data_IF_893756815782
#
_entry.id   IF_893756815782
#
_cell.length_a   1.000
_cell.length_b   1.000
_cell.length_c   1.000
_cell.angle_alpha   90.00
_cell.angle_beta   90.00
_cell.angle_gamma   90.00
#
_symmetry.space_group_name_H-M   'P 1'
#
loop_
_entity.id
_entity.type
_entity.pdbx_description
1 polymer ?
#
# COMPACT_ATOMS: atom_id res chain seq x y z
N UNK A 1 14.56 -25.84 14.02
CA UNK A 1 14.63 -24.11 14.54
C UNK A 1 15.15 -23.91 12.48
N UNK A 2 13.91 -23.83 11.51
CA UNK A 2 14.18 -23.24 10.57
C UNK A 2 14.18 -21.55 10.58
N UNK A 3 15.34 -21.13 10.21
CA UNK A 3 16.25 -19.96 10.04
C UNK A 3 14.27 -19.19 9.11
N UNK A 4 13.95 -18.14 9.93
CA UNK A 4 12.78 -17.09 9.34
C UNK A 4 13.30 -16.92 8.18
N UNK A 5 12.29 -17.17 7.29
CA UNK A 5 12.27 -17.09 5.57
C UNK A 5 12.70 -15.54 4.98
N UNK A 6 13.63 -14.96 4.58
CA UNK A 6 13.56 -13.74 4.15
C UNK A 6 12.61 -13.57 3.23
N UNK A 7 11.88 -12.56 3.50
CA UNK A 7 10.58 -11.72 1.99
C UNK A 7 10.11 -12.51 0.64
N UNK A 8 9.57 -13.48 0.21
CA UNK A 8 9.46 -14.13 -0.53
C UNK A 8 8.37 -13.46 -1.90
N UNK A 9 8.52 -12.76 -2.97
CA UNK A 9 7.83 -11.84 -3.45
C UNK A 9 6.59 -12.49 -4.14
N UNK A 10 7.30 -13.54 -5.45
CA UNK A 10 6.22 -14.53 -5.98
C UNK A 10 5.52 -15.16 -5.43
N UNK A 11 5.64 -15.89 -4.07
CA UNK A 11 4.63 -16.47 -3.69
C UNK A 11 3.90 -15.53 -2.84
N UNK A 12 4.32 -14.38 -2.51
CA UNK A 12 3.50 -13.76 -1.63
C UNK A 12 2.22 -13.07 -2.81
N UNK A 13 2.86 -12.67 -3.90
CA UNK A 13 1.39 -12.05 -5.21
C UNK A 13 0.80 -13.19 -5.51
N UNK A 14 1.26 -14.70 -5.84
CA UNK A 14 0.60 -15.71 -5.79
C UNK A 14 -0.29 -16.21 -4.93
N UNK A 15 -0.16 -15.91 -3.55
CA UNK A 15 -0.79 -16.34 -2.54
C UNK A 15 -1.84 -15.14 -2.41
N UNK A 16 -1.64 -14.27 -2.68
CA UNK A 16 -2.38 -12.53 -2.75
C UNK A 16 -3.49 -12.36 -4.37
N UNK A 17 -2.93 -13.28 -5.27
CA UNK A 17 -4.33 -14.16 -6.24
C UNK A 17 -5.09 -14.78 -5.98
N UNK A 18 -4.25 -15.74 -5.41
CA UNK A 18 -5.47 -17.26 -5.04
C UNK A 18 -6.47 -16.55 -3.75
N UNK A 19 -6.04 -15.63 -2.53
CA UNK A 19 -6.73 -15.17 -1.90
C UNK A 19 -8.05 -14.21 -1.87
N UNK A 20 -7.79 -13.54 -2.93
CA UNK A 20 -8.81 -12.53 -3.33
C UNK A 20 -9.93 -13.19 -4.34
N UNK A 21 -9.02 -14.01 -5.35
CA UNK A 21 -9.99 -15.25 -6.34
C UNK A 21 -10.98 -15.85 -4.88
N UNK A 22 -10.30 -16.14 -4.52
CA UNK A 22 -11.09 -17.68 -3.28
C UNK A 22 -12.08 -16.46 -2.35
N UNK A 23 -12.04 -15.44 -2.77
CA UNK A 23 -12.85 -14.96 -1.19
C UNK A 23 -13.57 -13.57 -1.95
N UNK A 24 -13.86 -13.75 -3.61
CA UNK A 24 -14.24 -12.58 -4.30
C UNK A 24 -15.30 -11.89 -3.50
N UNK A 25 -16.37 -12.80 -3.11
CA UNK A 25 -17.35 -11.95 -2.60
C UNK A 25 -17.24 -11.28 -1.45
N UNK A 26 -15.92 -10.90 -0.63
CA UNK A 26 -15.36 -9.75 -0.14
C UNK A 26 -14.65 -8.97 -0.96
N UNK A 27 -13.75 -9.57 -1.44
CA UNK A 27 -12.17 -8.89 -2.29
C UNK A 27 -13.26 -8.05 -3.52
N UNK A 28 -14.42 -8.44 -4.29
CA UNK A 28 -15.19 -7.76 -5.19
C UNK A 28 -15.60 -7.03 -4.70
N UNK A 29 -16.60 -6.75 -3.49
CA UNK A 29 -17.31 -5.61 -2.92
C UNK A 29 -16.15 -4.22 -2.83
N UNK A 30 -15.30 -4.53 -2.21
CA UNK A 30 -14.06 -4.16 -1.50
C UNK A 30 -12.99 -3.24 -2.77
N UNK A 31 -12.74 -4.02 -3.44
CA UNK A 31 -12.47 -3.30 -4.72
C UNK A 31 -13.51 -2.02 -5.72
N UNK A 32 -14.39 -3.08 -5.47
CA UNK A 32 -15.34 -1.71 -6.43
C UNK A 32 -15.77 -0.55 -5.30
N UNK A 33 -15.64 -0.70 -3.86
CA UNK A 33 -15.45 0.46 -2.97
C UNK A 33 -14.23 1.64 -3.19
N UNK A 34 -13.09 0.90 -3.77
CA UNK A 34 -11.85 1.50 -3.76
C UNK A 34 -12.27 2.21 -5.31
N UNK A 35 -12.84 1.38 -6.26
CA UNK A 35 -12.72 1.98 -7.41
C UNK A 35 -13.90 3.55 -7.38
N UNK A 36 -15.03 3.26 -6.52
CA UNK A 36 -15.65 4.30 -6.34
C UNK A 36 -15.04 5.68 -5.74
N UNK A 37 -14.48 5.56 -4.69
CA UNK A 37 -13.91 6.25 -3.46
C UNK A 37 -12.74 6.53 -4.31
N UNK A 38 -11.88 6.01 -5.23
CA UNK A 38 -10.92 6.90 -5.95
C UNK A 38 -10.89 8.05 -7.21
N UNK A 39 -12.58 7.34 -7.93
CA UNK A 39 -13.32 8.03 -9.00
C UNK A 39 -13.85 9.11 -8.57
N UNK A 40 -14.16 9.79 -7.11
CA UNK A 40 -14.76 10.40 -6.49
C UNK A 40 -14.02 11.79 -5.89
N UNK A 41 -14.21 12.72 -5.42
CA UNK A 41 -13.52 13.74 -5.08
C UNK A 41 -13.26 13.78 -3.69
N UNK A 42 -13.81 12.29 -2.80
CA UNK A 42 -13.49 11.83 -1.59
C UNK A 42 -12.33 11.07 -1.59
N UNK A 43 -11.57 11.19 -2.57
CA UNK A 43 -10.34 9.83 -2.32
C UNK A 43 -9.66 9.86 -1.20
N UNK A 44 -8.95 11.50 -0.39
CA UNK A 44 -8.41 11.59 0.40
C UNK A 44 -8.97 10.95 1.69
N UNK A 45 -10.78 11.34 1.97
CA UNK A 45 -11.16 10.92 3.08
C UNK A 45 -11.63 9.18 3.22
N UNK A 46 -11.46 8.79 2.15
CA UNK A 46 -11.82 7.35 1.26
C UNK A 46 -10.42 6.50 1.95
N UNK A 47 -9.14 7.31 1.70
CA UNK A 47 -8.01 6.52 2.02
C UNK A 47 -7.64 6.68 3.19
N UNK A 48 -7.81 7.22 3.96
CA UNK A 48 -7.71 7.19 5.71
C UNK A 48 -8.56 5.96 6.06
N UNK A 49 -9.84 6.10 5.60
CA UNK A 49 -10.85 5.19 6.43
C UNK A 49 -10.16 3.60 5.84
N UNK A 50 -10.26 3.49 4.41
CA UNK A 50 -10.51 2.35 3.68
C UNK A 50 -9.43 1.50 3.88
N UNK A 51 -7.99 2.25 4.16
CA UNK A 51 -6.39 1.27 4.36
C UNK A 51 -6.22 0.84 5.07
N UNK A 52 -6.78 1.28 6.36
CA UNK A 52 -7.01 0.53 7.69
C UNK A 52 -7.51 -0.80 7.57
N UNK A 53 -8.94 -0.58 6.94
CA UNK A 53 -9.91 -1.45 6.92
C UNK A 53 -9.46 -3.02 6.16
N UNK A 54 -8.61 -2.23 5.31
CA UNK A 54 -7.99 -3.00 4.30
C UNK A 54 -6.81 -3.86 4.50
N UNK A 55 -6.17 -3.00 5.51
CA UNK A 55 -4.77 -3.82 5.77
C UNK A 55 -5.31 -4.65 7.18
N UNK A 56 -6.65 -4.31 8.10
CA UNK A 56 -6.72 -5.47 8.67
C UNK A 56 -7.34 -6.70 8.09
N UNK A 57 -8.55 -6.69 7.22
CA UNK A 57 -8.92 -7.44 6.45
C UNK A 57 -8.08 -8.42 5.48
N UNK A 58 -6.46 -7.95 5.46
CA UNK A 58 -5.96 -8.70 4.55
C UNK A 58 -4.96 -9.41 5.69
N UNK A 59 -4.68 -8.91 7.00
CA UNK A 59 -4.07 -9.60 7.78
C UNK A 59 -4.89 -11.10 8.23
N UNK A 60 -6.21 -10.55 8.40
CA UNK A 60 -7.45 -11.45 9.14
C UNK A 60 -7.31 -12.64 7.87
N UNK A 61 -7.49 -12.03 6.60
CA UNK A 61 -7.01 -13.26 5.76
C UNK A 61 -5.83 -14.21 5.20
N UNK A 62 -4.89 -13.42 5.77
CA UNK A 62 -3.83 -14.59 6.28
C UNK A 62 -3.79 -15.71 7.09
N UNK A 63 -4.85 -15.49 8.67
CA UNK A 63 -4.92 -16.63 8.97
C UNK A 63 -5.84 -17.54 8.95
N UNK A 64 -7.33 -17.16 8.04
CA UNK A 64 -8.53 -18.27 7.41
C UNK A 64 -8.18 -18.19 6.20
N UNK A 65 -8.35 -19.55 5.18
CA UNK A 65 -8.41 -20.14 4.04
C UNK A 65 -9.67 -19.31 3.36
N UNK A 66 -10.80 -19.43 3.83
CA UNK A 66 -12.01 -18.61 3.95
C UNK A 66 -12.54 -17.63 4.70
N UNK A 67 -12.65 -16.43 4.11
CA UNK A 67 -13.43 -15.63 5.41
C UNK A 67 -15.26 -15.19 5.12
N UNK A 68 -15.70 -15.35 6.56
CA UNK A 68 -16.78 -15.21 6.07
C UNK A 68 -17.45 -13.50 6.95
N UNK A 69 -18.39 -13.45 6.35
CA UNK A 69 -18.68 -11.92 6.83
C UNK A 69 -18.99 -11.81 8.64
N UNK A 70 -19.47 -13.11 9.23
CA UNK A 70 -19.84 -12.81 10.73
C UNK A 70 -19.21 -13.09 11.45
N UNK A 71 -17.32 -13.74 11.16
CA UNK A 71 -16.81 -13.74 11.77
C UNK A 71 -15.29 -12.75 11.76
N UNK A 72 -15.44 -11.43 11.06
CA UNK A 72 -14.77 -10.30 11.15
C UNK A 72 -14.86 -9.81 12.48
N UNK A 73 -13.60 -9.82 13.00
CA UNK A 73 -13.59 -9.48 14.34
C UNK A 73 -11.71 -8.69 13.78
N UNK A 74 -11.67 -7.53 13.80
CA UNK A 74 -10.97 -6.13 13.81
C UNK A 74 -10.02 -5.85 14.83
N UNK A 75 -8.68 -7.08 15.18
CA UNK A 75 -8.38 -6.89 16.23
C UNK A 75 -6.87 -6.11 16.17
N UNK A 76 -6.61 -5.10 17.29
CA UNK A 76 -5.50 -4.10 17.24
C UNK A 76 -5.98 -3.06 16.26
N UNK A 77 -7.47 -2.85 15.74
CA UNK A 77 -8.46 -1.82 14.96
C UNK A 77 -7.75 -0.19 15.51
N UNK A 78 -8.23 0.08 16.46
CA UNK A 78 -7.49 1.32 17.21
C UNK A 78 -6.20 2.20 17.26
N UNK A 79 -5.19 0.99 17.41
CA UNK A 79 -3.82 1.10 17.18
C UNK A 79 -3.33 1.23 15.54
N UNK A 80 -3.98 0.14 14.70
CA UNK A 80 -3.90 0.48 13.49
C UNK A 80 -4.55 2.23 12.85
N UNK A 81 -5.50 2.63 13.69
CA UNK A 81 -6.05 4.12 13.06
C UNK A 81 -5.07 4.81 13.62
N UNK A 82 -4.52 4.94 14.65
CA UNK A 82 -3.50 6.10 15.61
C UNK A 82 -2.21 5.96 14.23
N UNK A 83 -1.62 4.76 13.94
CA UNK A 83 -0.59 4.57 13.24
C UNK A 83 -1.07 5.03 11.61
N UNK A 84 -2.05 4.83 11.05
CA UNK A 84 -2.68 5.63 10.41
C UNK A 84 -2.50 6.85 10.22
N UNK A 85 -3.59 7.63 11.53
CA UNK A 85 -3.05 8.88 11.11
C UNK A 85 -1.61 9.41 11.15
N UNK A 86 -0.68 8.53 12.35
CA UNK A 86 0.79 9.03 12.07
C UNK A 86 1.32 8.42 10.78
N UNK A 87 1.01 7.84 9.94
CA UNK A 87 1.60 8.01 8.73
C UNK A 87 0.63 8.66 7.47
N UNK A 88 -0.29 9.00 8.17
CA UNK A 88 -1.12 10.27 7.41
C UNK A 88 -0.52 11.44 7.56
N UNK A 89 -0.09 11.85 8.66
CA UNK A 89 1.14 13.12 8.75
C UNK A 89 2.10 12.97 8.23
N UNK A 90 2.94 11.87 7.84
CA UNK A 90 4.22 11.74 7.47
C UNK A 90 4.09 11.61 5.71
N UNK A 91 3.03 11.04 5.27
CA UNK A 91 2.56 11.13 3.65
C UNK A 91 2.11 12.73 3.57
N UNK A 92 1.27 13.72 4.34
CA UNK A 92 1.24 15.29 4.33
C UNK A 92 2.70 16.11 4.15
N UNK A 93 3.65 15.48 5.42
CA UNK A 93 4.16 16.29 5.10
C UNK A 93 5.23 15.99 4.42
N UNK A 94 5.24 15.16 4.05
CA UNK A 94 6.50 14.84 2.04
C UNK A 94 5.33 15.37 1.48
N UNK A 95 3.97 15.51 1.28
CA UNK A 95 3.90 16.09 0.06
C UNK A 95 3.74 17.63 0.06
N UNK A 96 3.77 18.28 1.33
CA UNK A 96 4.50 19.77 1.59
C UNK A 96 5.53 19.65 1.29
N UNK A 97 6.55 18.69 1.23
CA UNK A 97 8.06 19.29 1.16
C UNK A 97 8.06 18.93 -0.16
N UNK A 98 7.39 18.15 -1.44
CA UNK A 98 7.50 18.27 -2.32
C UNK A 98 6.87 19.48 -2.98
N UNK A 99 5.66 20.11 -2.26
CA UNK A 99 5.11 21.36 -2.92
C UNK A 99 6.43 22.68 -3.24
N UNK A 100 6.96 23.02 -1.71
CA UNK A 100 8.00 23.49 -1.70
C UNK A 100 9.21 23.49 -2.56
N UNK A 101 9.60 21.76 -3.05
CA UNK A 101 10.89 21.52 -3.85
C UNK A 101 10.08 22.32 -5.32
N UNK A 102 9.08 22.09 -5.97
CA UNK A 102 8.28 22.36 -6.92
C UNK A 102 8.39 23.69 -7.03
N UNK A 103 7.86 24.37 -5.81
CA UNK A 103 7.76 25.93 -6.27
C UNK A 103 9.36 26.66 -6.13
N UNK A 104 9.83 25.99 -5.28
CA UNK A 104 11.59 26.27 -5.93
C UNK A 104 12.05 26.12 -7.01
N UNK A 105 11.38 24.65 -7.75
CA UNK A 105 12.25 24.61 -9.02
C UNK A 105 11.42 25.39 -10.34
N UNK A 106 10.23 25.85 -9.79
CA UNK A 106 9.80 27.09 -11.01
C UNK A 106 9.82 28.02 -10.67
N UNK A 107 10.27 28.70 -9.74
CA UNK A 107 10.92 29.86 -9.34
C UNK A 107 12.72 30.17 -9.98
N UNK A 108 13.54 29.12 -9.82
CA UNK A 108 14.47 28.97 -10.45
C UNK A 108 14.61 29.05 -11.93
N UNK A 109 13.09 28.91 -12.66
CA UNK A 109 13.10 28.88 -14.32
C UNK A 109 12.58 30.21 -14.47
N UNK A 110 12.12 31.39 -13.11
CA UNK A 110 11.83 32.97 -14.06
C UNK A 110 13.32 33.48 -14.34
N UNK A 111 13.25 33.64 -15.79
CA UNK A 111 14.17 34.00 -16.28
C UNK A 111 13.90 35.38 -16.45
N UNK A 112 14.07 36.87 -15.98
CA UNK A 112 13.64 38.24 -15.93
C UNK A 112 13.56 38.47 -17.21
N UNK A 113 14.49 37.81 -17.75
CA UNK A 113 14.58 38.30 -19.38
C UNK A 113 13.31 38.15 -20.53
N UNK A 114 12.25 37.18 -19.93
CA UNK A 114 11.04 37.23 -20.66
C UNK A 114 10.91 36.23 -21.66
N UNK A 115 12.19 34.87 -22.03
CA UNK A 115 12.14 34.20 -22.76
C UNK A 115 11.43 32.85 -21.83
N UNK A 116 10.23 32.71 -21.97
CA UNK A 116 10.08 31.04 -21.61
C UNK A 116 10.00 30.08 -23.24
N UNK A 117 11.18 29.51 -22.79
CA UNK A 117 11.08 28.65 -24.09
C UNK A 117 10.04 27.69 -23.76
N UNK A 118 9.31 27.56 -24.95
CA UNK A 118 8.31 26.12 -24.67
C UNK A 118 8.76 25.22 -25.37
N UNK A 119 9.50 24.01 -23.61
CA UNK A 119 9.57 23.07 -23.73
C UNK A 119 8.80 22.17 -23.58
N UNK A 120 8.81 21.23 -24.02
CA UNK A 120 7.33 19.72 -23.99
C UNK A 120 7.38 19.84 -22.37
N UNK A 121 6.56 19.07 -21.26
CA UNK A 121 6.22 19.63 -20.27
C UNK A 121 7.21 17.90 -19.61
N UNK A 122 7.47 16.95 -20.54
CA UNK A 122 8.42 15.96 -20.42
C UNK A 122 10.09 16.32 -20.30
N UNK A 123 10.49 16.98 -21.23
CA UNK A 123 11.67 17.72 -21.32
C UNK A 123 11.88 19.02 -19.84
N UNK A 124 10.92 19.35 -19.40
CA UNK A 124 10.73 20.26 -17.97
C UNK A 124 11.33 18.90 -17.06
N UNK A 125 12.68 18.99 -16.46
CA UNK A 125 13.25 18.70 -14.95
C UNK A 125 12.40 18.58 -14.02
N UNK A 126 11.14 19.39 -13.81
CA UNK A 126 10.03 19.56 -12.72
C UNK A 126 9.88 17.63 -12.94
N UNK A 127 9.45 17.08 -14.38
CA UNK A 127 8.78 15.56 -14.42
C UNK A 127 9.85 14.44 -13.87
N UNK A 128 11.12 14.80 -14.16
CA UNK A 128 11.89 14.22 -13.19
C UNK A 128 12.31 14.32 -11.94
N UNK A 129 12.16 15.44 -11.09
CA UNK A 129 12.15 15.71 -9.74
C UNK A 129 11.05 15.16 -9.46
N UNK A 130 10.12 15.10 -10.27
CA UNK A 130 8.91 14.49 -9.36
C UNK A 130 8.60 12.84 -9.32
N UNK A 131 9.73 12.40 -10.89
CA UNK A 131 10.04 10.65 -10.25
C UNK A 131 10.66 10.49 -9.53
N UNK A 132 11.61 11.43 -9.11
CA UNK A 132 12.50 11.43 -8.06
C UNK A 132 11.76 11.23 -6.85
N UNK A 133 10.90 12.38 -6.35
CA UNK A 133 10.85 12.47 -5.49
C UNK A 133 9.71 11.32 -4.91
N UNK A 134 8.68 10.78 -6.01
CA UNK A 134 8.38 9.61 -6.03
C UNK A 134 8.53 8.40 -5.35
N UNK A 135 9.99 8.42 -6.12
CA UNK A 135 10.65 7.01 -5.86
C UNK A 135 11.27 6.69 -4.40
N UNK A 136 11.78 8.10 -4.08
CA UNK A 136 12.37 8.33 -2.70
C UNK A 136 11.43 8.20 -1.67
N UNK A 137 10.07 8.54 -2.16
CA UNK A 137 9.01 8.49 -1.18
C UNK A 137 8.46 6.83 -0.88
N UNK A 138 8.69 6.37 -2.48
CA UNK A 138 8.38 5.05 -2.33
C UNK A 138 9.56 4.16 -1.43
N UNK A 139 10.77 4.46 -1.29
CA UNK A 139 11.73 3.96 -0.95
C UNK A 139 11.73 4.32 0.98
N UNK A 140 11.01 5.37 1.30
CA UNK A 140 10.42 5.42 2.33
C UNK A 140 9.80 4.92 3.16
N UNK A 141 8.77 4.46 2.57
CA UNK A 141 7.83 4.06 2.62
C UNK A 141 8.15 2.56 3.00
N UNK A 142 8.76 2.05 2.24
CA UNK A 142 9.29 0.48 1.98
C UNK A 142 9.85 0.31 3.46
N UNK A 143 10.64 1.42 3.92
CA UNK A 143 11.34 1.12 5.45
C UNK A 143 10.24 1.25 6.67
N UNK A 144 9.18 1.43 6.90
CA UNK A 144 7.99 1.81 7.59
C UNK A 144 6.67 0.18 7.07
N UNK A 145 6.84 -0.07 5.89
CA UNK A 145 5.57 -0.66 5.41
C UNK A 145 5.09 -2.03 6.37
N UNK A 146 5.90 -2.85 6.95
CA UNK A 146 5.35 -3.51 8.06
C UNK A 146 5.02 -3.23 8.86
N UNK A 147 5.17 -1.83 9.76
CA UNK A 147 4.85 -1.15 11.11
C UNK A 147 3.04 -1.41 11.07
N UNK A 148 1.95 -0.82 9.88
CA UNK A 148 1.05 -0.60 10.06
C UNK A 148 0.61 -2.32 10.24
N UNK A 149 1.14 -3.78 9.62
CA UNK A 149 0.53 -4.86 9.58
C UNK A 149 0.79 -5.61 10.65
N UNK A 150 1.57 -5.07 11.20
CA UNK A 150 2.09 -5.27 12.98
C UNK A 150 0.98 -4.43 14.20
N UNK A 151 0.62 -3.77 13.54
CA UNK A 151 -0.20 -2.82 14.09
C UNK A 151 -1.56 -3.85 14.35
N UNK A 152 -1.79 -4.11 12.96
CA UNK A 152 -3.14 -4.87 12.23
C UNK A 152 -2.98 -6.20 13.01
N UNK A 153 -1.80 -6.60 13.60
CA UNK A 153 -2.29 -8.21 14.25
C UNK A 153 -2.63 -8.43 15.03
N UNK A 154 -2.67 -7.01 16.53
CA UNK A 154 -3.55 -7.02 17.24
C UNK A 154 -2.45 -7.56 18.44
N UNK A 155 -1.44 -8.94 17.97
CA UNK A 155 -0.83 -9.75 19.12
C UNK A 155 0.00 -9.16 19.95
N UNK A 156 0.34 -7.89 19.87
CA UNK A 156 1.58 -6.90 20.50
C UNK A 156 1.30 -5.79 20.84
N UNK A 157 1.87 -5.04 21.88
CA UNK A 157 1.69 -3.60 22.19
C UNK A 157 1.91 -2.59 21.27
N UNK A 158 1.35 -1.61 21.36
CA UNK A 158 1.70 -0.31 20.18
C UNK A 158 3.68 -0.25 19.51
N UNK A 159 4.42 -0.19 20.77
CA UNK A 159 5.58 0.02 20.96
C UNK A 159 6.35 -1.00 20.31
N UNK A 160 5.70 -2.09 20.24
CA UNK A 160 6.46 -3.90 20.07
C UNK A 160 6.09 -3.72 18.45
N UNK A 161 4.70 -3.51 18.36
CA UNK A 161 4.88 -3.12 17.01
C UNK A 161 5.10 -2.78 16.09
N UNK A 162 5.43 -1.49 16.58
CA UNK A 162 6.49 -0.64 15.67
C UNK A 162 8.15 -1.12 15.39
N UNK A 163 8.44 -1.82 16.76
CA UNK A 163 9.81 -1.95 16.71
C UNK A 163 9.95 -3.04 15.62
N UNK A 164 8.60 -4.19 15.93
CA UNK A 164 8.88 -5.71 14.94
C UNK A 164 9.20 -5.17 13.47
N UNK A 165 8.03 -4.49 13.60
CA UNK A 165 7.52 -3.77 12.30
C UNK A 165 8.34 -3.48 11.11
N UNK A 166 9.43 -2.24 11.50
CA UNK A 166 10.51 -1.65 11.60
C UNK A 166 11.75 -2.61 11.45
N UNK A 167 11.98 -3.09 12.40
CA UNK A 167 12.79 -4.60 11.93
C UNK A 167 12.46 -5.49 10.65
N UNK A 168 11.15 -6.10 10.24
CA UNK A 168 11.01 -6.76 9.63
C UNK A 168 11.10 -5.79 7.89
N UNK A 169 10.87 -4.81 8.22
CA UNK A 169 10.92 -3.87 7.28
C UNK A 169 12.03 -3.29 6.77
N UNK A 170 13.01 -3.20 7.59
CA UNK A 170 14.44 -2.73 7.40
C UNK A 170 15.11 -4.13 6.82
N UNK A 171 14.86 -5.25 7.43
CA UNK A 171 15.84 -6.72 7.63
C UNK A 171 15.46 -6.89 5.71
N UNK A 172 14.16 -6.37 5.23
CA UNK A 172 13.90 -6.68 3.68
C UNK A 172 13.54 -5.79 2.89
N UNK A 173 14.00 -4.72 2.74
CA UNK A 173 13.79 -2.93 2.34
C UNK A 173 13.81 -3.19 1.46
N UNK A 174 15.05 -3.51 0.42
CA UNK A 174 15.15 -4.05 -0.97
C UNK A 174 14.02 -4.24 -1.78
N UNK A 175 13.28 -5.72 -1.08
CA UNK A 175 12.31 -6.58 -1.54
C UNK A 175 10.79 -5.66 -1.16
N UNK A 176 10.83 -5.06 -0.08
CA UNK A 176 9.78 -4.51 0.34
C UNK A 176 9.45 -3.33 -0.64
N UNK A 177 10.71 -2.86 -1.20
CA UNK A 177 10.05 -1.64 -1.79
C UNK A 177 9.67 -2.04 -3.76
N UNK A 178 10.58 -3.46 -3.65
CA UNK A 178 10.12 -3.99 -5.31
C UNK A 178 8.61 -4.58 -5.67
N UNK A 179 7.99 -4.86 -3.76
CA UNK A 179 6.67 -5.13 -3.59
C UNK A 179 5.70 -4.17 -4.22
N UNK A 180 6.20 -2.72 -3.14
CA UNK A 180 5.38 -1.49 -3.71
C UNK A 180 5.64 -0.96 -4.84
N UNK A 181 7.05 -0.84 -5.55
CA UNK A 181 7.00 -0.47 -6.67
C UNK A 181 6.53 -0.84 -8.10
N UNK A 182 6.11 -2.27 -7.34
CA UNK A 182 6.05 -3.35 -8.84
C UNK A 182 3.89 -2.52 -9.78
N UNK A 183 3.81 -2.91 -8.37
CA UNK A 183 2.45 -2.58 -8.87
C UNK A 183 2.00 -1.20 -9.07
N UNK A 184 2.92 0.11 -8.53
CA UNK A 184 2.83 1.36 -9.06
C UNK A 184 3.24 1.88 -10.48
N UNK A 185 3.98 0.98 -10.80
CA UNK A 185 4.76 0.91 -12.13
C UNK A 185 3.76 0.72 -13.26
N UNK A 186 2.42 -0.56 -12.91
CA UNK A 186 0.99 -0.65 -13.63
C UNK A 186 0.04 1.13 -13.74
N UNK A 187 0.54 1.29 -12.22
CA UNK A 187 -0.88 2.77 -12.06
C UNK A 187 0.37 4.18 -12.99
N UNK A 188 1.59 4.02 -13.22
CA UNK A 188 2.19 5.06 -13.57
C UNK A 188 1.90 4.82 -15.18
N UNK A 189 1.96 3.85 -15.75
CA UNK A 189 1.34 3.61 -17.35
C UNK A 189 -0.43 3.98 -17.26
N UNK A 190 -1.32 3.59 -16.55
CA UNK A 190 -2.96 3.95 -16.40
C UNK A 190 -3.04 5.20 -16.63
N UNK A 191 -1.91 6.17 -15.47
CA UNK A 191 -2.12 7.46 -15.38
C UNK A 191 -1.61 8.11 -16.27
N UNK A 192 0.10 7.53 -17.00
CA UNK A 192 0.50 8.09 -18.20
C UNK A 192 -0.79 7.78 -19.28
N UNK A 193 -1.16 7.38 -19.67
CA UNK A 193 -2.45 6.44 -20.85
C UNK A 193 -3.71 7.91 -20.58
N UNK A 194 -4.06 7.55 -19.14
CA UNK A 194 -4.95 8.98 -18.88
C UNK A 194 -4.23 10.57 -19.70
N UNK A 195 -3.22 10.76 -18.84
CA UNK A 195 -2.56 12.08 -19.52
C UNK A 195 -2.42 12.29 -20.85
N UNK A 196 -1.81 11.27 -22.31
CA UNK A 196 -1.18 11.27 -22.87
C UNK A 196 -2.12 10.80 -24.33
N UNK A 197 -2.82 9.59 -23.87
CA UNK A 197 -3.45 8.62 -25.11
C UNK A 197 -4.83 8.88 -25.24
N UNK A 198 -5.65 9.10 -24.04
CA UNK A 198 -6.86 8.96 -24.09
C UNK A 198 -7.45 9.93 -22.87
N UNK A 199 -7.57 11.29 -22.98
CA UNK A 199 -7.39 12.03 -22.09
C UNK A 199 -9.22 11.87 -21.27
N UNK A 200 -9.42 11.45 -19.90
CA UNK A 200 -10.90 11.56 -19.21
C UNK A 200 -10.99 10.13 -19.71
N UNK A 201 -9.75 9.15 -19.20
CA UNK A 201 -9.89 7.58 -19.12
C UNK A 201 -9.83 7.36 -17.35
N UNK A 202 -9.87 8.31 -16.72
CA UNK A 202 -9.89 8.16 -15.23
C UNK A 202 -10.22 6.97 -14.54
N UNK A 203 -11.39 6.60 -15.56
CA UNK A 203 -11.86 5.66 -14.65
C UNK A 203 -10.98 4.45 -14.97
N UNK A 204 -10.66 3.79 -16.43
CA UNK A 204 -9.43 3.00 -16.52
C UNK A 204 -8.23 2.94 -15.13
N UNK A 205 -7.83 4.31 -15.27
CA UNK A 205 -7.09 4.49 -14.08
C UNK A 205 -7.47 3.92 -12.83
N UNK A 206 -8.51 4.61 -12.56
CA UNK A 206 -9.01 4.01 -11.13
C UNK A 206 -9.46 2.38 -10.72
N UNK A 207 -9.98 1.53 -11.87
CA UNK A 207 -10.09 0.54 -12.20
C UNK A 207 -8.91 -0.18 -11.77
N UNK A 208 -7.85 -0.07 -12.50
CA UNK A 208 -6.52 -0.43 -12.65
C UNK A 208 -6.16 -0.73 -11.28
N UNK A 209 -6.57 0.65 -10.38
CA UNK A 209 -5.73 1.03 -8.80
C UNK A 209 -7.02 0.12 -7.75
N UNK A 210 -8.56 0.27 -8.28
CA UNK A 210 -8.92 -0.29 -7.64
C UNK A 210 -9.03 -2.50 -7.40
N UNK A 211 -8.16 -2.58 -8.60
CA UNK A 211 -7.54 -4.56 -8.10
C UNK A 211 -5.95 -4.17 -7.47
N UNK A 212 -5.65 -3.21 -7.73
CA UNK A 212 -4.27 -3.45 -7.38
C UNK A 212 -3.68 -3.44 -6.16
N UNK A 213 -4.95 -2.41 -5.02
CA UNK A 213 -4.49 -1.84 -4.00
C UNK A 213 -4.87 -3.06 -3.47
N UNK A 214 -6.18 -3.81 -3.41
CA UNK A 214 -5.98 -5.32 -2.64
C UNK A 214 -5.24 -6.21 -2.48
N UNK A 215 -5.07 -6.65 -3.91
CA UNK A 215 -3.64 -7.51 -4.03
C UNK A 215 -2.41 -6.84 -3.56
N UNK A 216 -1.94 -5.64 -3.34
CA UNK A 216 -0.53 -5.17 -2.82
C UNK A 216 -1.19 -5.46 -1.31
N UNK A 217 -2.32 -4.81 -0.46
CA UNK A 217 -1.85 -5.34 0.60
C UNK A 217 -2.51 -6.73 1.33
N UNK A 218 -2.87 -7.44 0.41
CA UNK A 218 -2.87 -9.33 0.89
C UNK A 218 -1.10 -9.28 0.31
N UNK A 219 -0.56 -9.01 -0.41
CA UNK A 219 0.73 -9.45 -0.74
C UNK A 219 1.52 -8.74 -0.02
N UNK A 220 1.75 -7.80 0.80
CA UNK A 220 1.87 -7.11 1.58
C UNK A 220 2.15 -7.87 3.17
N UNK A 221 0.78 -8.01 3.32
CA UNK A 221 0.24 -8.72 4.76
C UNK A 221 1.17 -10.48 4.58
N UNK A 222 0.67 -10.98 3.83
CA UNK A 222 1.16 -12.23 3.27
C UNK A 222 2.83 -12.09 3.92
N UNK A 223 3.23 -11.32 2.98
CA UNK A 223 5.14 -11.05 3.37
C UNK A 223 5.44 -10.78 4.51
N UNK A 224 4.49 -10.01 5.26
CA UNK A 224 4.73 -9.67 6.49
C UNK A 224 4.29 -10.84 7.62
N UNK A 225 3.47 -11.87 7.23
CA UNK A 225 3.96 -13.17 7.98
C UNK A 225 5.16 -14.36 7.61
N UNK A 226 5.48 -14.05 6.34
CA UNK A 226 6.44 -14.59 5.65
C UNK A 226 7.89 -14.11 6.81
N UNK A 227 7.84 -13.02 6.81
CA UNK A 227 9.59 -11.86 7.68
C UNK A 227 9.39 -12.54 9.48
N UNK A 228 8.04 -12.91 10.02
CA UNK A 228 7.70 -12.65 11.56
C UNK A 228 7.77 -14.32 12.01
N UNK A 229 7.09 -14.99 10.76
CA UNK A 229 6.78 -16.39 11.58
C UNK A 229 5.42 -15.92 12.17
N UNK A 230 4.34 -16.81 11.97
CA UNK A 230 3.52 -17.25 12.86
C UNK A 230 2.63 -18.53 11.95
N UNK A 231 3.04 -19.65 12.62
CA UNK A 231 2.16 -20.98 11.67
C UNK A 231 1.19 -21.24 12.63
N UNK A 232 0.09 -22.56 12.01
CA UNK A 232 0.25 -22.98 10.87
C UNK A 232 -1.90 -22.28 10.62
N UNK A 233 -2.54 -22.23 9.55
CA UNK A 233 -3.56 -22.25 9.62
C UNK A 233 -4.57 -22.95 10.61
N UNK A 234 -5.29 -22.30 11.23
CA UNK A 234 -6.07 -22.90 12.20
C UNK A 234 -7.42 -23.82 11.19
N UNK A 235 -7.45 -24.76 10.75
CA UNK A 235 -8.93 -25.20 10.52
C UNK A 235 -9.60 -24.99 11.60
N UNK A 236 -11.19 -24.00 11.28
CA UNK A 236 -12.00 -24.07 12.42
C UNK A 236 -12.72 -25.37 12.55
N UNK A 237 -12.47 -26.45 12.12
CA UNK A 237 -12.88 -27.44 12.30
C UNK A 237 -12.29 -28.55 13.10
N UNK A 238 -10.90 -27.73 13.71
CA UNK A 238 -10.00 -29.49 14.89
C UNK A 238 -10.44 -29.25 16.17
N UNK A 239 -11.09 -30.21 16.93
CA UNK A 239 -12.27 -30.22 18.02
C UNK A 239 -11.04 -30.05 19.42
N UNK A 240 -11.12 -29.66 19.99
CA UNK A 240 -10.51 -29.07 21.31
C UNK A 240 -10.21 -30.25 22.19
N UNK A 241 -10.60 -31.46 22.04
CA UNK A 241 -10.32 -32.70 22.81
C UNK A 241 -9.46 -33.60 22.36
N UNK A 242 -8.65 -33.75 21.39
CA UNK A 242 -7.20 -34.07 21.13
C UNK A 242 -6.15 -33.31 21.51
N UNK A 243 -6.17 -32.85 22.58
CA UNK A 243 -4.71 -32.81 23.88
C UNK A 243 -4.62 -33.32 24.75
#
# INVERSE_FOLDING_TARGET
>A
MQPAGGLRLLPAYAWAVRAWVTNLIIWGPLSLICFIGLSTRFWQTFALLAVPVLMSLAMQQTTVRRLKLDEISLPGFANLLVLAFLFGLFVGGFAITLFFVFLGASMWRFDPSGHTPEQPWYEAGTTYVLLGGVLIFTAATAFVAFVPFAAADGRTSFGSAVTLGLRASVRNWFKVFLAVVAPYALMIVAVWNDLTMFPGSRYLTCGVAALVFPLLFLALAHGYRQVTEGFPLIDATANPHDR
#
